data_IF_923293907762
#
_entry.id   IF_923293907762
#
_cell.length_a   1.000
_cell.length_b   1.000
_cell.length_c   1.000
_cell.angle_alpha   90.00
_cell.angle_beta   90.00
_cell.angle_gamma   90.00
#
_symmetry.space_group_name_H-M   'P 1'
#
loop_
_entity.id
_entity.type
_entity.pdbx_description
1 polymer ?
#
# COMPACT_ATOMS: atom_id res chain seq x y z
N UNK A 1 -11.38 -17.02 -1.38
CA UNK A 1 -10.58 -15.97 -0.58
C UNK A 1 -9.17 -15.64 -0.85
N UNK A 2 -8.58 -14.89 -1.59
CA UNK A 2 -7.33 -14.81 -1.27
C UNK A 2 -7.11 -13.96 -0.08
N UNK A 3 -6.43 -15.07 0.69
CA UNK A 3 -5.65 -14.35 2.07
C UNK A 3 -4.40 -13.68 2.31
N UNK A 4 -3.69 -13.92 1.34
CA UNK A 4 -2.79 -12.46 0.79
C UNK A 4 -2.15 -12.94 -0.57
N UNK A 5 -1.59 -11.69 -1.11
CA UNK A 5 -0.66 -11.85 -2.35
C UNK A 5 0.37 -11.90 -1.47
N UNK A 6 2.09 -12.64 -1.70
CA UNK A 6 3.53 -11.86 -0.98
C UNK A 6 3.44 -11.61 -2.40
N UNK A 7 3.74 -9.39 -2.12
CA UNK A 7 4.32 -8.77 -3.42
C UNK A 7 5.39 -8.59 -2.66
N UNK A 8 6.59 -8.91 -2.72
CA UNK A 8 7.95 -8.51 -2.77
C UNK A 8 7.94 -7.35 -3.65
N UNK A 9 8.06 -6.39 -2.52
CA UNK A 9 8.26 -4.47 -4.03
C UNK A 9 10.15 -4.91 -3.89
N UNK A 10 10.53 -4.99 -4.76
CA UNK A 10 11.69 -4.37 -5.69
C UNK A 10 11.87 -2.97 -6.21
N UNK A 11 13.02 -2.27 -7.21
CA UNK A 11 13.06 -1.19 -7.18
C UNK A 11 12.26 -1.41 -8.48
N UNK A 12 11.46 -1.95 -9.01
CA UNK A 12 10.78 -2.02 -10.05
C UNK A 12 8.99 -1.62 -9.62
N UNK A 13 8.49 -1.62 -8.28
CA UNK A 13 7.09 -1.74 -7.90
C UNK A 13 6.64 0.09 -8.20
N UNK A 14 6.22 0.45 -9.41
CA UNK A 14 6.19 1.71 -9.29
C UNK A 14 4.67 2.35 -8.77
N UNK A 15 3.68 1.71 -9.52
CA UNK A 15 2.30 1.71 -9.19
C UNK A 15 1.45 0.60 -7.96
N UNK A 16 0.65 1.13 -7.55
CA UNK A 16 -0.30 -0.06 -6.68
C UNK A 16 -1.42 0.77 -6.26
N UNK A 17 -2.80 -0.19 -7.19
CA UNK A 17 -4.26 0.30 -7.37
C UNK A 17 -4.63 -1.00 -6.82
N UNK A 18 -5.55 -0.50 -5.62
CA UNK A 18 -5.94 -1.03 -4.72
C UNK A 18 -8.03 -0.68 -4.85
N UNK A 19 -8.59 -1.61 -5.54
CA UNK A 19 -9.76 -0.86 -5.93
C UNK A 19 -10.80 -2.44 -5.95
N UNK A 20 -11.64 -1.76 -4.32
CA UNK A 20 -12.80 -2.49 -4.08
C UNK A 20 -12.80 -3.60 -3.37
N UNK A 21 -11.25 -3.59 -1.92
CA UNK A 21 -10.80 -4.36 -1.88
C UNK A 21 -11.11 -4.40 -0.13
N UNK A 22 -12.33 -4.28 0.35
CA UNK A 22 -13.10 -3.74 2.09
C UNK A 22 -12.93 -4.66 2.89
N UNK A 23 -11.97 -5.90 2.58
CA UNK A 23 -11.63 -7.22 3.54
C UNK A 23 -9.95 -6.57 3.85
N UNK A 24 -9.21 -6.10 3.06
CA UNK A 24 -7.61 -5.86 2.94
C UNK A 24 -7.58 -4.99 3.85
N UNK A 25 -6.88 -5.64 4.89
CA UNK A 25 -5.91 -5.53 6.74
C UNK A 25 -4.53 -4.69 6.09
N UNK A 26 -3.80 -5.45 5.23
CA UNK A 26 -2.79 -5.52 4.65
C UNK A 26 -1.84 -5.49 3.43
N UNK A 27 -0.86 -3.98 3.06
CA UNK A 27 -0.08 -4.01 1.61
C UNK A 27 1.08 -5.00 2.27
N UNK A 28 1.48 -6.05 1.60
CA UNK A 28 2.94 -6.62 2.22
C UNK A 28 3.90 -6.12 1.67
N UNK A 29 3.81 -5.92 0.49
CA UNK A 29 4.86 -4.39 -0.09
C UNK A 29 5.31 -3.35 0.60
N UNK A 30 5.08 -3.25 1.89
CA UNK A 30 5.04 -2.06 2.45
C UNK A 30 5.59 -2.78 4.00
N UNK A 31 5.26 -3.74 4.28
CA UNK A 31 6.10 -4.04 5.65
C UNK A 31 7.19 -3.97 5.85
N UNK A 32 8.08 -3.89 4.92
CA UNK A 32 9.68 -4.52 4.87
C UNK A 32 10.13 -2.35 4.41
N UNK A 33 9.79 -1.53 3.88
CA UNK A 33 10.27 -0.47 3.22
C UNK A 33 9.24 0.16 3.55
N UNK A 34 8.86 1.93 4.31
CA UNK A 34 7.98 2.49 4.31
C UNK A 34 6.85 3.06 2.78
N UNK A 35 8.08 2.94 2.44
CA UNK A 35 7.56 3.27 0.62
C UNK A 35 8.96 3.15 -0.19
N UNK A 36 8.50 1.90 -0.69
CA UNK A 36 9.58 1.70 -2.16
C UNK A 36 10.41 3.10 -2.83
N UNK A 37 11.72 2.91 -3.14
CA UNK A 37 11.84 3.95 -4.08
C UNK A 37 11.56 4.50 -4.85
N UNK A 38 11.31 3.38 -5.93
CA UNK A 38 10.57 3.45 -7.27
C UNK A 38 9.11 3.81 -7.43
N UNK A 39 8.02 3.68 -5.78
CA UNK A 39 7.00 3.74 -5.61
C UNK A 39 6.13 5.05 -6.75
N UNK A 40 5.57 5.46 -7.48
CA UNK A 40 5.20 7.05 -7.74
C UNK A 40 3.31 7.04 -7.72
N UNK A 41 2.94 5.83 -7.84
CA UNK A 41 1.40 6.29 -7.48
C UNK A 41 1.30 4.86 -6.58
N UNK A 42 0.41 5.76 -5.64
CA UNK A 42 -0.95 4.44 -4.75
C UNK A 42 -1.81 4.81 -4.65
N UNK A 43 -3.24 3.63 -5.36
CA UNK A 43 -4.53 4.56 -5.46
C UNK A 43 -5.36 3.11 -4.47
N UNK A 44 -5.91 4.34 -3.44
CA UNK A 44 -6.98 3.55 -2.72
C UNK A 44 -8.00 4.20 -1.86
N UNK A 45 -9.17 3.64 -2.02
CA UNK A 45 -10.24 4.24 -1.81
C UNK A 45 -10.15 4.68 0.10
N UNK A 46 -10.66 5.97 0.39
CA UNK A 46 -10.29 6.28 1.70
C UNK A 46 -10.43 5.42 2.86
N UNK A 47 -11.64 5.07 2.98
CA UNK A 47 -12.32 4.02 3.45
C UNK A 47 -11.71 2.68 3.90
N UNK A 48 -10.84 2.00 2.54
CA UNK A 48 -9.47 1.39 2.79
C UNK A 48 -8.30 1.73 3.55
N UNK A 49 -8.31 2.94 3.02
CA UNK A 49 -6.41 3.33 3.41
C UNK A 49 -6.74 3.47 5.43
N UNK A 50 -8.11 4.11 5.69
CA UNK A 50 -7.93 4.49 7.41
C UNK A 50 -7.90 3.16 7.63
N UNK A 51 -8.44 2.05 7.41
CA UNK A 51 -8.34 0.63 7.43
C UNK A 51 -7.01 -0.10 7.70
N UNK A 52 -6.19 0.26 6.68
CA UNK A 52 -4.96 0.20 6.60
C UNK A 52 -4.23 -0.29 7.69
N UNK A 53 -4.24 -1.53 8.17
CA UNK A 53 -2.80 -2.25 9.35
C UNK A 53 -1.38 -1.55 8.78
N UNK A 54 -0.95 -0.85 9.56
CA UNK A 54 0.68 -0.44 8.89
C UNK A 54 1.80 -1.01 9.74
N UNK A 55 3.00 -1.54 9.35
CA UNK A 55 3.50 -2.59 9.59
C UNK A 55 4.60 -2.20 10.15
N UNK A 56 5.19 -0.82 9.33
CA UNK A 56 6.41 -0.05 9.48
C UNK A 56 5.45 1.34 10.40
N UNK A 57 6.27 2.01 11.24
CA UNK A 57 5.84 3.23 11.85
C UNK A 57 6.15 4.34 11.33
N UNK A 58 6.13 4.59 9.76
CA UNK A 58 6.51 5.63 8.87
C UNK A 58 5.99 5.52 7.48
N UNK A 59 5.19 4.41 6.90
CA UNK A 59 4.70 3.65 6.28
C UNK A 59 3.40 4.37 5.31
N UNK A 60 2.20 4.46 6.28
CA UNK A 60 1.41 5.64 6.38
C UNK A 60 2.24 7.21 5.58
N UNK A 61 2.77 7.23 6.78
CA UNK A 61 3.10 8.79 6.09
C UNK A 61 3.76 9.10 4.59
N UNK A 62 4.98 7.98 4.58
CA UNK A 62 5.48 7.97 3.83
C UNK A 62 4.68 7.74 2.51
N UNK A 63 3.74 6.58 1.93
CA UNK A 63 3.05 6.65 1.12
C UNK A 63 1.83 7.73 0.91
N UNK A 64 1.43 8.18 1.78
CA UNK A 64 0.36 9.28 1.78
C UNK A 64 1.12 10.64 0.47
N UNK A 65 2.45 10.81 0.65
CA UNK A 65 2.90 11.76 -0.41
C UNK A 65 2.96 11.03 -1.85
N UNK A 66 2.36 9.73 -2.09
CA UNK A 66 1.98 8.96 -3.76
C UNK A 66 0.95 9.16 -3.45
N UNK A 67 0.50 8.90 -2.87
CA UNK A 67 -1.20 8.48 -2.41
C UNK A 67 -2.00 9.48 -3.71
N UNK A 68 -2.66 9.18 -4.46
CA UNK A 68 -4.22 9.57 -5.28
C UNK A 68 -5.17 9.12 -4.82
N UNK A 69 -5.86 10.08 -4.32
CA UNK A 69 -7.16 9.87 -4.40
C UNK A 69 -7.89 10.14 -5.29
N UNK A 70 -8.94 9.37 -5.60
CA UNK A 70 -10.35 9.51 -6.31
C UNK A 70 -11.47 9.93 -6.00
#
# INVERSE_FOLDING_TARGET
MLKSIPVVADHSLCEVHILRCPKLKRVTCLDRDPCPPSLKYFSIDDDSWESLEWNHPNAKDAVESVRRRW
#
